data_IF_313328434234
#
_entry.id   IF_313328434234
#
_cell.length_a   1.000
_cell.length_b   1.000
_cell.length_c   1.000
_cell.angle_alpha   90.00
_cell.angle_beta   90.00
_cell.angle_gamma   90.00
#
_symmetry.space_group_name_H-M   'P 1'
#
loop_
_entity.id
_entity.type
_entity.pdbx_description
1 polymer ?
#
# COMPACT_ATOMS: atom_id res chain seq x y z
N UNK A 1 1.77 21.07 11.35
CA UNK A 1 3.17 20.27 11.28
C UNK A 1 3.92 19.91 10.42
N UNK A 2 5.05 20.30 10.25
CA UNK A 2 5.89 19.56 9.32
C UNK A 2 5.73 17.81 9.30
N UNK A 3 6.04 17.09 8.55
CA UNK A 3 5.87 15.45 8.54
C UNK A 3 7.29 15.30 8.93
N UNK A 4 7.08 14.65 10.34
CA UNK A 4 8.27 14.48 11.37
C UNK A 4 9.05 13.32 10.03
N UNK A 5 10.76 13.74 9.90
CA UNK A 5 11.43 12.76 9.43
C UNK A 5 11.41 11.40 9.47
N UNK A 6 11.21 10.60 8.93
CA UNK A 6 11.37 9.35 9.08
C UNK A 6 12.24 8.40 9.96
N UNK A 7 11.89 8.28 11.10
CA UNK A 7 12.51 7.39 11.99
C UNK A 7 12.58 5.89 12.46
N UNK A 8 13.64 4.71 12.25
CA UNK A 8 13.43 3.69 12.67
C UNK A 8 13.01 3.65 13.88
N UNK A 9 11.71 2.81 14.08
CA UNK A 9 11.43 2.07 14.81
C UNK A 9 12.14 0.80 15.52
N UNK A 10 12.31 0.34 16.65
CA UNK A 10 12.55 -1.47 17.39
C UNK A 10 11.30 -2.24 16.71
N UNK A 11 10.40 -1.50 16.60
CA UNK A 11 9.17 -2.21 16.47
C UNK A 11 8.78 -2.26 15.20
N UNK A 12 9.51 -2.31 14.25
CA UNK A 12 8.92 -1.71 12.55
C UNK A 12 9.18 -3.14 12.15
N UNK A 13 10.06 -4.49 12.80
CA UNK A 13 9.69 -5.61 12.11
C UNK A 13 8.90 -6.32 12.25
N UNK A 14 8.37 -5.62 13.61
CA UNK A 14 6.95 -6.57 14.05
C UNK A 14 5.50 -6.00 13.28
N UNK A 15 6.06 -4.94 13.10
CA UNK A 15 5.32 -3.96 12.18
C UNK A 15 4.84 -4.68 10.68
N UNK A 16 5.86 -5.03 9.93
CA UNK A 16 5.89 -5.67 8.53
C UNK A 16 5.85 -6.78 8.62
N UNK A 17 6.24 -7.34 9.52
CA UNK A 17 5.81 -9.33 9.56
C UNK A 17 4.31 -8.94 9.78
N UNK A 18 3.51 -7.73 10.44
CA UNK A 18 2.18 -8.39 10.35
C UNK A 18 1.58 -7.97 9.47
N UNK A 19 2.11 -6.89 8.76
CA UNK A 19 1.49 -6.28 7.26
C UNK A 19 1.72 -7.52 6.22
N UNK A 20 2.70 -8.10 6.32
CA UNK A 20 3.02 -9.55 5.22
C UNK A 20 1.88 -10.01 5.78
N UNK A 21 1.79 -10.98 6.92
CA UNK A 21 0.85 -11.89 7.58
C UNK A 21 -0.63 -11.50 6.78
N UNK A 22 -1.25 -10.36 7.01
CA UNK A 22 -2.54 -9.50 6.79
C UNK A 22 -2.79 -9.35 5.06
N UNK A 23 -1.34 -9.21 4.46
CA UNK A 23 -1.15 -9.56 2.76
C UNK A 23 -1.70 -10.84 2.58
N UNK A 24 -0.90 -11.95 3.26
CA UNK A 24 -1.10 -13.31 2.88
C UNK A 24 -2.54 -13.73 2.97
N UNK A 25 -3.15 -13.70 4.37
CA UNK A 25 -4.37 -13.92 4.60
C UNK A 25 -5.36 -13.88 3.56
N UNK A 26 -5.38 -12.38 3.69
CA UNK A 26 -6.80 -11.74 2.44
C UNK A 26 -6.15 -12.62 0.95
N UNK A 27 -4.76 -12.75 0.67
CA UNK A 27 -4.71 -13.69 -0.46
C UNK A 27 -5.08 -14.92 -0.51
N UNK A 28 -4.83 -15.72 0.33
CA UNK A 28 -5.39 -16.95 1.02
C UNK A 28 -7.06 -17.44 1.12
N UNK A 29 -7.45 -16.50 1.51
CA UNK A 29 -9.21 -16.51 1.57
C UNK A 29 -9.73 -15.97 0.14
N UNK A 30 -9.23 -15.01 -0.19
CA UNK A 30 -9.18 -14.90 -2.14
C UNK A 30 -9.71 -15.90 -2.64
N UNK A 31 -8.15 -16.65 -2.85
CA UNK A 31 -7.86 -18.20 -3.53
C UNK A 31 -9.07 -18.85 -2.98
N UNK A 32 -9.32 -19.28 -1.81
CA UNK A 32 -10.49 -20.63 -0.89
C UNK A 32 -11.68 -20.35 -1.35
N UNK A 33 -12.21 -18.85 -1.52
CA UNK A 33 -13.28 -18.17 -2.02
C UNK A 33 -13.52 -18.83 -3.43
N UNK A 34 -12.42 -18.33 -4.41
CA UNK A 34 -12.82 -18.56 -5.96
C UNK A 34 -12.92 -19.94 -6.03
N UNK A 35 -11.55 -20.73 -5.30
CA UNK A 35 -11.78 -22.04 -5.63
C UNK A 35 -12.87 -22.87 -5.49
N UNK A 36 -14.14 -22.52 -4.08
CA UNK A 36 -14.77 -23.17 -3.92
C UNK A 36 -16.10 -22.51 -4.32
N UNK A 37 -16.30 -21.63 -5.06
CA UNK A 37 -17.28 -20.99 -6.21
C UNK A 37 -16.89 -20.04 -7.09
N UNK A 38 -16.71 -20.03 -7.99
CA UNK A 38 -15.86 -19.42 -9.16
C UNK A 38 -17.13 -17.92 -9.45
N UNK A 39 -18.34 -18.20 -9.35
CA UNK A 39 -19.41 -17.53 -9.33
C UNK A 39 -19.06 -16.41 -7.93
N UNK A 40 -18.30 -16.25 -7.26
CA UNK A 40 -17.98 -15.48 -5.86
C UNK A 40 -16.97 -14.04 -6.57
N UNK A 41 -16.31 -14.51 -8.35
CA UNK A 41 -15.77 -13.66 -8.03
C UNK A 41 -15.48 -12.35 -8.09
N UNK A 42 -16.59 -11.46 -8.51
CA UNK A 42 -17.32 -10.17 -8.51
C UNK A 42 -16.94 -9.30 -7.41
N UNK A 43 -17.80 -10.49 -6.30
CA UNK A 43 -17.77 -9.54 -4.56
C UNK A 43 -16.58 -10.14 -4.25
N UNK A 44 -15.27 -10.78 -4.42
CA UNK A 44 -14.03 -11.08 -4.41
C UNK A 44 -13.36 -9.56 -4.60
N UNK A 45 -13.11 -9.64 -6.20
CA UNK A 45 -12.76 -8.47 -6.68
C UNK A 45 -13.66 -7.00 -5.91
N UNK A 46 -14.67 -7.00 -5.53
CA UNK A 46 -14.93 -5.81 -5.07
C UNK A 46 -14.61 -5.56 -3.82
N UNK A 47 -14.64 -6.43 -2.68
CA UNK A 47 -13.86 -6.59 -1.46
C UNK A 47 -12.19 -5.98 -1.91
N UNK A 48 -11.08 -6.64 -2.77
CA UNK A 48 -10.08 -6.01 -2.86
C UNK A 48 -10.07 -4.85 -3.48
N UNK A 49 -10.74 -4.20 -4.10
CA UNK A 49 -10.52 -3.14 -4.54
C UNK A 49 -10.76 -2.06 -3.67
N UNK A 50 -12.12 -2.23 -2.76
CA UNK A 50 -11.97 -1.21 -1.81
C UNK A 50 -10.64 -1.49 -0.63
N UNK A 51 -10.53 -2.52 -0.01
CA UNK A 51 -9.23 -2.44 0.75
C UNK A 51 -7.87 -2.00 -0.31
N UNK A 52 -7.66 -1.53 -1.69
CA UNK A 52 -6.77 -1.28 -2.07
C UNK A 52 -6.81 0.07 -2.39
N UNK A 53 -7.94 0.85 -2.33
CA UNK A 53 -8.66 1.69 -2.44
C UNK A 53 -8.27 2.78 -0.93
N UNK A 54 -8.28 1.84 -0.25
CA UNK A 54 -8.72 2.31 1.22
C UNK A 54 -7.02 2.44 2.10
N UNK A 55 -6.02 1.64 1.41
CA UNK A 55 -4.78 2.39 1.55
C UNK A 55 -4.03 3.46 0.57
N UNK A 56 -4.60 3.03 -0.43
CA UNK A 56 -4.22 4.22 -1.54
C UNK A 56 -4.66 5.40 -0.63
N UNK A 57 -5.86 5.72 -0.48
CA UNK A 57 -6.38 7.12 0.43
C UNK A 57 -5.32 7.12 1.49
N UNK A 58 -5.06 6.48 2.47
CA UNK A 58 -4.20 6.45 3.45
C UNK A 58 -2.85 7.06 3.15
N UNK A 59 -2.02 6.24 1.87
CA UNK A 59 -1.05 7.32 0.69
C UNK A 59 -1.24 8.22 0.64
N UNK A 60 -2.01 8.55 0.50
CA UNK A 60 -2.20 10.09 0.10
C UNK A 60 -2.65 11.15 1.20
N UNK A 61 -2.60 10.57 2.23
CA UNK A 61 -2.45 11.84 3.48
C UNK A 61 -1.35 11.56 4.43
N UNK A 62 -0.40 10.80 3.74
CA UNK A 62 1.02 10.43 4.08
C UNK A 62 1.54 11.60 2.63
N UNK A 63 1.41 11.94 1.42
CA UNK A 63 1.90 12.45 0.77
C UNK A 63 2.72 13.63 1.34
N UNK A 64 4.24 13.51 0.54
CA UNK A 64 5.73 14.69 1.62
C UNK A 64 5.32 15.42 0.32
N UNK A 65 5.59 17.08 0.38
CA UNK A 65 5.72 17.72 -0.45
C UNK A 65 6.70 17.31 -1.85
N UNK A 66 7.02 17.91 -2.57
CA UNK A 66 8.33 17.95 -3.86
C UNK A 66 9.37 18.42 -3.32
N UNK A 67 10.38 17.54 -3.43
CA UNK A 67 12.06 17.82 -2.65
C UNK A 67 12.09 17.89 -1.60
N UNK A 68 11.36 16.87 -0.71
CA UNK A 68 11.79 16.10 0.79
C UNK A 68 12.46 15.19 0.79
N UNK A 69 13.48 14.94 1.67
CA UNK A 69 14.63 14.05 1.90
C UNK A 69 14.11 12.99 2.91
N UNK A 70 12.35 13.11 3.54
CA UNK A 70 11.63 12.66 4.44
C UNK A 70 11.51 10.83 3.88
N UNK A 71 12.04 10.53 3.03
CA UNK A 71 11.75 9.25 2.54
C UNK A 71 12.48 8.20 3.48
N UNK A 72 12.25 7.01 3.53
CA UNK A 72 13.24 5.93 4.37
C UNK A 72 14.24 5.93 3.39
N UNK A 73 15.53 4.98 4.46
CA UNK A 73 16.89 4.87 3.50
C UNK A 73 16.64 3.71 2.26
N UNK A 74 16.83 3.76 1.50
CA UNK A 74 16.59 3.25 -0.12
C UNK A 74 15.42 3.26 -0.49
N UNK A 75 14.49 4.03 -0.03
CA UNK A 75 13.14 5.52 -1.25
C UNK A 75 13.48 6.13 -1.45
N UNK A 76 12.82 6.38 -2.80
CA UNK A 76 12.90 7.96 -3.22
C UNK A 76 11.39 8.52 -3.50
N UNK A 77 11.40 9.50 -3.50
CA UNK A 77 10.02 10.44 -3.50
C UNK A 77 9.68 10.20 -4.79
N UNK A 78 8.86 9.94 -5.09
CA UNK A 78 7.96 9.39 -6.34
C UNK A 78 6.42 10.15 -6.04
N UNK A 79 6.23 11.31 -6.69
CA UNK A 79 4.91 12.33 -6.86
C UNK A 79 4.62 12.53 -5.81
N UNK A 80 5.49 12.76 -4.91
CA UNK A 80 4.95 12.92 -3.34
C UNK A 80 5.06 11.95 -2.28
N UNK A 81 5.22 10.67 -3.06
CA UNK A 81 5.18 9.09 -2.38
C UNK A 81 6.23 8.63 -1.91
N UNK A 82 6.57 8.26 -0.97
CA UNK A 82 8.01 7.65 -0.84
C UNK A 82 7.71 5.75 -1.39
N UNK A 83 8.48 5.60 -2.45
CA UNK A 83 8.62 4.11 -3.22
C UNK A 83 10.21 3.56 -3.31
N UNK A 84 10.47 2.18 -2.94
CA UNK A 84 11.71 1.53 -3.75
C UNK A 84 12.50 1.95 -4.68
N UNK A 85 11.60 2.86 -5.69
CA UNK A 85 11.67 3.10 -7.25
C UNK A 85 10.76 3.83 -8.04
N UNK A 86 10.81 4.76 -8.66
CA UNK A 86 9.83 5.39 -9.37
C UNK A 86 8.94 4.24 -10.95
N UNK A 87 10.12 3.56 -10.80
CA UNK A 87 9.64 2.54 -12.08
C UNK A 87 8.52 1.74 -11.58
N UNK A 88 8.29 1.80 -10.33
CA UNK A 88 7.03 0.96 -9.64
C UNK A 88 5.69 1.53 -9.91
N UNK A 89 5.95 2.96 -9.44
CA UNK A 89 4.70 3.91 -9.67
C UNK A 89 4.45 3.75 -11.69
N UNK A 90 4.07 2.80 -11.90
CA UNK A 90 3.19 3.19 -13.16
C UNK A 90 2.12 3.75 -12.95
N UNK A 91 1.44 4.13 -14.22
CA UNK A 91 0.41 5.27 -14.22
C UNK A 91 -1.08 4.55 -13.32
N UNK A 92 -0.82 3.43 -13.46
CA UNK A 92 -2.04 2.57 -12.40
C UNK A 92 -2.46 2.98 -10.90
N UNK A 93 -1.06 3.61 -10.18
CA UNK A 93 -1.32 4.23 -9.13
C UNK A 93 -2.29 5.47 -9.02
N UNK A 94 -2.31 6.56 -9.89
CA UNK A 94 -2.81 7.38 -10.34
C UNK A 94 -4.86 7.22 -10.67
N UNK A 95 -4.49 6.00 -10.89
CA UNK A 95 -6.32 5.51 -11.28
C UNK A 95 -7.29 5.43 -10.17
N UNK A 96 -6.34 4.72 -8.48
CA UNK A 96 -7.00 5.18 -7.31
C UNK A 96 -7.20 6.39 -6.44
N UNK A 97 -6.72 7.57 -7.06
CA UNK A 97 -6.92 8.78 -6.23
C UNK A 97 -7.58 9.83 -7.42
N UNK A 98 -8.88 9.65 -6.81
CA UNK A 98 -10.04 10.13 -7.87
C UNK A 98 -11.11 10.58 -6.72
#
# INVERSE_FOLDING_TARGET
MPPTKWQPSPNDTTSFAAFRWFANSIENDAMELYATDRGTYEQIEEVLRHTLKDLAALRGKLALPPGSDDCPEGWVLCNGVCAPSCDLIGPAAQQYVK
#
